data_IF_198718620539
#
_entry.id   IF_198718620539
#
_cell.length_a   1.000
_cell.length_b   1.000
_cell.length_c   1.000
_cell.angle_alpha   90.00
_cell.angle_beta   90.00
_cell.angle_gamma   90.00
#
_symmetry.space_group_name_H-M   'P 1'
#
loop_
_entity.id
_entity.type
_entity.pdbx_description
1 polymer ?
#
# COMPACT_ATOMS: atom_id res chain seq x y z
N UNK A 1 11.61 36.61 -7.82
CA UNK A 1 10.47 36.04 -7.44
C UNK A 1 10.62 35.77 -6.18
N UNK A 2 9.58 36.64 -4.96
CA UNK A 2 9.76 36.03 -3.44
C UNK A 2 8.79 34.60 -3.69
N UNK A 3 10.07 33.99 -3.39
CA UNK A 3 9.47 32.58 -3.03
C UNK A 3 8.20 32.47 -1.85
N UNK A 4 7.16 31.87 -2.50
CA UNK A 4 6.09 32.01 -1.39
C UNK A 4 6.47 31.14 -0.37
N UNK A 5 5.55 31.09 0.40
CA UNK A 5 6.37 30.89 2.21
C UNK A 5 6.00 29.04 2.13
N UNK A 6 5.23 28.25 1.75
CA UNK A 6 5.14 27.05 0.86
C UNK A 6 6.47 26.66 0.39
N UNK A 7 6.91 27.25 -0.36
CA UNK A 7 8.03 27.03 -1.16
C UNK A 7 9.25 26.55 -0.59
N UNK A 8 9.44 28.06 0.37
CA UNK A 8 10.35 27.73 1.23
C UNK A 8 10.26 26.95 2.16
N UNK A 9 9.60 26.43 3.15
CA UNK A 9 9.13 25.19 4.12
C UNK A 9 9.69 24.14 3.49
N UNK A 10 9.21 23.95 1.80
CA UNK A 10 9.81 22.75 1.14
C UNK A 10 10.74 22.80 0.58
N UNK A 11 11.56 23.88 0.27
CA UNK A 11 13.12 23.36 0.23
C UNK A 11 13.69 23.12 1.69
N UNK A 12 13.43 23.81 2.78
CA UNK A 12 13.85 23.48 4.64
C UNK A 12 13.78 21.88 4.31
N UNK A 13 12.55 21.48 4.03
CA UNK A 13 12.32 19.90 4.15
C UNK A 13 13.04 19.18 3.10
N UNK A 14 14.03 19.87 1.93
CA UNK A 14 14.31 18.91 0.83
C UNK A 14 16.07 19.22 1.81
N UNK A 15 16.50 20.16 2.06
CA UNK A 15 17.59 20.35 2.80
C UNK A 15 18.14 18.94 4.01
N UNK A 16 17.07 19.28 5.04
CA UNK A 16 16.60 17.84 6.10
C UNK A 16 16.46 16.84 5.86
N UNK A 17 16.09 16.55 4.96
CA UNK A 17 15.95 15.24 4.48
C UNK A 17 17.34 14.62 3.47
N UNK A 18 18.10 15.80 2.77
CA UNK A 18 18.87 15.31 2.53
C UNK A 18 20.47 14.86 3.53
N UNK A 19 20.37 15.41 4.41
CA UNK A 19 20.79 15.68 5.70
C UNK A 19 20.78 14.21 6.79
N UNK A 20 19.66 13.42 6.06
CA UNK A 20 19.04 12.11 7.25
C UNK A 20 18.01 12.38 8.63
N UNK A 21 17.90 13.41 8.27
CA UNK A 21 17.33 14.25 9.71
C UNK A 21 15.49 14.00 8.82
N UNK A 22 14.88 12.85 9.01
CA UNK A 22 13.79 12.88 8.16
C UNK A 22 12.78 12.75 9.29
N UNK A 23 12.66 12.90 10.56
CA UNK A 23 11.72 13.54 11.26
C UNK A 23 11.37 15.17 11.36
N UNK A 24 12.17 15.44 11.31
CA UNK A 24 12.53 17.27 10.71
C UNK A 24 11.86 17.46 9.34
N UNK A 25 12.54 16.49 8.48
CA UNK A 25 12.03 16.72 7.06
C UNK A 25 10.60 16.90 6.98
N UNK A 26 10.09 15.84 7.91
CA UNK A 26 8.62 15.38 7.77
C UNK A 26 7.26 16.63 8.48
N UNK A 27 8.15 17.63 9.93
CA UNK A 27 7.82 18.58 9.83
C UNK A 27 7.24 19.36 8.71
N UNK A 28 8.80 20.17 8.43
CA UNK A 28 8.76 21.39 7.39
C UNK A 28 7.86 20.64 5.88
N UNK A 29 7.42 19.26 5.49
CA UNK A 29 6.44 19.54 4.63
C UNK A 29 5.65 19.55 5.19
N UNK A 30 4.78 18.88 5.91
CA UNK A 30 3.58 19.39 6.46
C UNK A 30 3.34 21.16 6.91
N UNK A 31 4.09 21.59 7.64
CA UNK A 31 4.50 23.04 7.53
C UNK A 31 3.81 23.90 6.48
N UNK A 32 5.22 23.26 4.90
CA UNK A 32 4.28 23.75 4.35
C UNK A 32 3.29 23.64 3.38
N UNK A 33 2.61 22.06 3.76
CA UNK A 33 1.21 21.95 3.31
C UNK A 33 0.21 23.03 4.17
N UNK A 34 0.24 23.48 5.31
CA UNK A 34 -0.31 24.16 6.31
C UNK A 34 -0.87 25.84 5.22
N UNK A 35 0.64 26.11 5.03
CA UNK A 35 0.54 27.43 4.31
C UNK A 35 -0.15 26.99 3.30
N UNK A 36 -0.17 26.57 2.45
CA UNK A 36 -0.96 26.11 0.87
C UNK A 36 -2.25 26.27 0.80
N UNK A 37 -2.56 26.96 -0.11
CA UNK A 37 -3.87 27.33 0.02
C UNK A 37 -4.68 25.81 -1.58
N UNK A 38 -5.75 25.72 -1.05
CA UNK A 38 -5.91 24.45 -1.62
C UNK A 38 -6.38 24.50 -3.46
N UNK A 39 -6.48 25.41 -3.74
CA UNK A 39 -6.92 25.52 -5.38
C UNK A 39 -5.64 25.93 -6.17
N UNK A 40 -4.94 26.86 -5.67
CA UNK A 40 -4.05 27.63 -6.17
C UNK A 40 -2.43 26.70 -6.62
N UNK A 41 -2.47 25.73 -5.26
CA UNK A 41 -0.64 25.29 -5.14
C UNK A 41 -0.99 23.52 -5.53
N UNK A 42 -1.80 23.26 -5.88
CA UNK A 42 -2.44 21.93 -6.65
C UNK A 42 -0.98 20.81 -6.85
N UNK A 43 -0.13 21.61 -7.64
CA UNK A 43 1.28 20.65 -7.69
C UNK A 43 2.46 20.82 -6.43
N UNK A 44 2.32 22.10 -5.49
CA UNK A 44 3.46 22.13 -4.83
C UNK A 44 2.78 21.13 -3.31
N UNK A 45 1.29 21.41 -3.29
CA UNK A 45 0.99 19.94 -2.13
C UNK A 45 1.34 18.59 -2.75
N UNK A 46 1.10 18.34 -3.84
CA UNK A 46 1.40 16.64 -4.56
C UNK A 46 2.83 16.53 -4.45
N UNK A 47 3.77 17.35 -4.48
CA UNK A 47 5.72 17.44 -4.34
C UNK A 47 5.70 17.27 -3.08
N UNK A 48 4.75 17.75 -2.01
CA UNK A 48 4.96 18.02 -0.57
C UNK A 48 4.35 16.56 0.35
N UNK A 49 3.01 15.87 -0.26
CA UNK A 49 2.88 14.58 0.11
C UNK A 49 3.38 13.69 -0.40
N UNK A 50 4.35 13.90 -1.87
CA UNK A 50 5.86 12.50 -2.02
C UNK A 50 6.52 12.75 -1.13
N UNK A 51 6.71 13.64 -0.97
CA UNK A 51 7.83 13.58 0.22
C UNK A 51 7.57 13.71 1.13
N UNK A 52 6.53 13.62 2.04
CA UNK A 52 6.19 13.24 3.36
C UNK A 52 6.09 11.73 4.00
N UNK A 53 5.68 11.06 2.42
CA UNK A 53 5.22 9.91 1.73
C UNK A 53 6.88 9.11 2.11
N UNK A 54 7.74 9.86 1.77
CA UNK A 54 9.21 9.53 1.51
C UNK A 54 10.00 9.25 2.50
N UNK A 55 9.84 10.08 3.35
CA UNK A 55 9.80 10.23 4.86
C UNK A 55 9.59 9.34 5.87
N UNK A 56 8.55 9.35 6.01
CA UNK A 56 7.39 8.11 6.48
C UNK A 56 8.04 6.58 6.18
N UNK A 57 8.40 5.96 4.59
CA UNK A 57 9.12 5.38 4.53
C UNK A 57 10.36 5.16 5.06
N UNK A 58 10.96 6.42 5.09
CA UNK A 58 12.40 5.90 5.93
C UNK A 58 12.15 5.68 7.22
N UNK A 59 11.34 6.31 8.10
CA UNK A 59 11.23 6.41 9.85
C UNK A 59 10.14 4.49 9.85
N UNK A 60 9.97 3.56 8.55
CA UNK A 60 9.62 2.46 8.80
C UNK A 60 8.10 2.85 9.27
N UNK A 61 7.54 4.04 8.86
CA UNK A 61 6.18 4.17 8.99
C UNK A 61 5.06 4.06 7.92
N UNK A 62 4.99 2.95 7.08
CA UNK A 62 4.52 2.38 6.04
C UNK A 62 2.78 2.42 5.60
N UNK A 63 2.20 2.18 6.83
CA UNK A 63 0.84 3.05 6.59
C UNK A 63 0.51 4.23 6.20
N UNK A 64 0.76 5.13 6.84
CA UNK A 64 0.95 6.54 6.84
C UNK A 64 1.86 6.85 5.57
N UNK A 65 2.89 6.62 5.21
CA UNK A 65 3.69 6.54 3.76
C UNK A 65 2.61 6.22 2.57
N UNK A 66 1.64 5.08 2.82
CA UNK A 66 0.61 4.76 2.34
C UNK A 66 -0.68 6.08 1.31
N UNK A 67 -0.77 6.44 3.16
CA UNK A 67 -2.02 7.12 3.38
C UNK A 67 -1.58 8.65 2.25
N UNK A 68 -0.19 9.10 2.83
CA UNK A 68 0.51 10.49 2.16
C UNK A 68 0.88 10.13 1.07
N UNK A 69 1.48 9.47 0.13
CA UNK A 69 1.33 8.92 -1.21
C UNK A 69 0.33 8.86 -2.04
N UNK A 70 -0.92 8.27 -1.74
CA UNK A 70 -2.72 8.17 -1.90
C UNK A 70 -2.70 9.83 -2.04
N UNK A 71 -2.21 10.85 -1.30
CA UNK A 71 -2.90 12.14 -1.19
C UNK A 71 -2.56 12.36 -2.45
N UNK A 72 -1.02 12.55 -2.46
CA UNK A 72 -0.36 12.88 -3.61
C UNK A 72 -0.63 12.70 -5.06
N UNK A 73 -1.31 11.20 -4.91
CA UNK A 73 -1.83 10.48 -6.57
C UNK A 73 -2.82 11.21 -6.52
N UNK A 74 -3.92 11.73 -5.71
CA UNK A 74 -5.08 12.63 -5.81
C UNK A 74 -4.53 13.36 -6.29
N UNK A 75 -3.69 14.49 -5.98
CA UNK A 75 -3.57 15.64 -6.54
C UNK A 75 -3.19 15.14 -8.30
N UNK A 76 -2.24 14.49 -8.40
CA UNK A 76 -1.09 14.01 -9.59
C UNK A 76 -1.40 12.79 -9.74
N UNK A 77 -2.27 12.62 -10.67
CA UNK A 77 -1.84 11.16 -10.91
C UNK A 77 -1.05 10.20 -11.92
N UNK A 78 -0.49 11.12 -12.64
CA UNK A 78 1.11 10.69 -13.15
C UNK A 78 2.13 11.00 -12.42
N UNK A 79 2.14 11.05 -11.32
CA UNK A 79 3.27 11.38 -10.21
C UNK A 79 3.68 9.66 -9.97
N UNK A 80 4.81 9.40 -10.79
CA UNK A 80 5.58 7.74 -11.01
C UNK A 80 5.61 8.12 -9.26
N UNK A 81 6.31 9.11 -9.03
CA UNK A 81 7.85 8.88 -7.56
C UNK A 81 6.72 8.69 -6.44
N UNK A 82 5.35 9.01 -6.45
CA UNK A 82 4.71 8.90 -5.64
C UNK A 82 3.79 7.33 -5.55
N UNK A 83 3.75 6.97 -6.28
CA UNK A 83 3.04 5.86 -7.02
C UNK A 83 4.27 4.86 -6.81
N UNK A 84 5.34 4.82 -6.77
CA UNK A 84 6.07 3.77 -6.78
C UNK A 84 6.66 3.72 -5.67
N UNK A 85 6.62 4.84 -4.62
CA UNK A 85 6.34 4.44 -3.11
C UNK A 85 6.16 4.25 -2.40
N UNK A 86 4.32 4.51 -2.60
CA UNK A 86 3.05 3.70 -2.44
C UNK A 86 2.98 2.09 -2.41
N UNK A 87 3.82 1.52 -3.55
CA UNK A 87 3.76 0.28 -3.93
C UNK A 87 5.03 -0.20 -3.17
N UNK A 88 5.77 0.48 -2.73
CA UNK A 88 7.48 -0.19 -1.68
C UNK A 88 7.06 0.32 -0.43
N UNK A 89 5.91 0.84 0.11
CA UNK A 89 5.45 0.99 1.45
C UNK A 89 3.99 -0.36 1.32
N UNK A 90 3.19 -0.24 0.93
CA UNK A 90 2.73 -1.92 0.53
C UNK A 90 3.39 -3.42 0.63
N UNK A 91 4.32 -3.04 -0.27
CA UNK A 91 5.15 -4.03 0.09
C UNK A 91 5.72 -4.62 1.12
N UNK A 92 6.10 -3.25 2.00
CA UNK A 92 6.45 -4.05 3.33
C UNK A 92 5.67 -3.80 4.67
N UNK A 93 4.24 -3.78 4.14
CA UNK A 93 3.09 -3.83 5.21
C UNK A 93 2.87 -5.75 4.91
N UNK A 94 3.22 -5.93 3.47
CA UNK A 94 2.99 -7.61 3.89
C UNK A 94 1.96 -8.45 4.07
N UNK A 95 0.60 -7.64 3.88
CA UNK A 95 -0.67 -8.25 3.55
C UNK A 95 -1.05 -8.48 2.16
N UNK A 96 -2.22 -9.80 2.34
CA UNK A 96 -2.42 -10.43 1.23
C UNK A 96 -2.60 -8.96 0.29
N UNK A 97 -3.93 -8.18 0.74
CA UNK A 97 -4.30 -6.77 0.16
C UNK A 97 -3.47 -6.02 -0.41
N UNK A 98 -2.34 -5.93 0.94
CA UNK A 98 -1.28 -4.48 0.60
C UNK A 98 -0.53 -4.93 -0.75
N UNK A 99 0.18 -6.39 -0.84
CA UNK A 99 0.61 -6.96 -2.13
C UNK A 99 -0.23 -6.48 -3.00
N UNK A 100 -1.66 -7.09 -3.31
CA UNK A 100 -2.55 -6.76 -4.43
C UNK A 100 -2.13 -5.36 -4.97
N UNK A 101 -2.50 -4.43 -3.99
CA UNK A 101 -2.11 -2.82 -4.28
C UNK A 101 -0.92 -2.62 -4.36
N UNK A 102 0.32 -2.93 -3.89
CA UNK A 102 1.47 -2.81 -5.07
C UNK A 102 1.74 -3.27 -6.14
N UNK A 103 0.99 -4.44 -6.53
CA UNK A 103 0.70 -4.80 -7.66
C UNK A 103 0.45 -4.00 -8.57
N UNK A 104 -0.83 -3.45 -8.25
CA UNK A 104 -1.58 -2.50 -9.18
C UNK A 104 -0.72 -1.45 -9.20
N UNK A 105 -0.39 -0.95 -8.33
CA UNK A 105 0.65 0.43 -9.03
C UNK A 105 1.82 0.06 -9.57
N UNK A 106 2.48 -0.86 -9.06
CA UNK A 106 3.80 -0.89 -10.33
C UNK A 106 3.25 -1.45 -11.96
N UNK A 107 1.70 -2.14 -12.11
CA UNK A 107 1.10 -2.20 -13.12
C UNK A 107 1.43 -0.87 -14.10
N UNK A 108 0.55 0.17 -13.02
CA UNK A 108 0.69 1.65 -13.76
C UNK A 108 1.47 2.38 -14.45
N UNK A 109 2.39 1.40 -12.79
CA UNK A 109 3.84 2.75 -13.12
C UNK A 109 4.97 2.07 -14.61
N UNK A 110 4.79 0.83 -14.67
CA UNK A 110 5.14 -0.13 -15.89
C UNK A 110 4.55 0.76 -17.04
N UNK A 111 3.26 0.88 -17.36
CA UNK A 111 2.79 1.42 -18.46
C UNK A 111 2.89 2.64 -18.57
N UNK A 112 2.86 3.21 -17.78
CA UNK A 112 3.64 5.16 -17.89
C UNK A 112 4.51 4.95 -18.40
N UNK A 113 5.60 4.43 -18.37
CA UNK A 113 7.17 4.47 -18.42
C UNK A 113 6.99 3.62 -20.01
N UNK A 114 6.42 2.51 -20.18
CA UNK A 114 6.45 2.01 -21.67
C UNK A 114 5.83 3.00 -22.54
N UNK A 115 4.56 3.65 -22.05
CA UNK A 115 3.96 4.82 -22.78
C UNK A 115 4.89 6.31 -23.41
N UNK A 116 5.88 6.75 -22.24
CA UNK A 116 6.90 7.73 -22.09
C UNK A 116 7.93 7.40 -23.94
N UNK A 117 8.28 6.25 -23.91
CA UNK A 117 9.24 5.96 -24.75
C UNK A 117 10.74 6.85 -24.60
N UNK A 118 10.73 6.99 -23.21
CA UNK A 118 12.16 7.86 -22.79
C UNK A 118 13.10 6.55 -22.42
N UNK A 119 13.96 6.90 -22.81
CA UNK A 119 15.50 5.71 -22.28
C UNK A 119 15.87 5.99 -21.51
N UNK A 120 15.55 7.28 -20.70
CA UNK A 120 16.34 7.41 -19.31
C UNK A 120 15.67 6.71 -18.49
N UNK A 121 14.69 6.08 -18.47
CA UNK A 121 13.80 5.44 -17.84
C UNK A 121 14.05 4.05 -17.51
N UNK A 122 14.72 3.67 -18.94
CA UNK A 122 15.21 2.12 -19.02
C UNK A 122 15.26 1.34 -17.18
N UNK A 123 16.33 1.87 -16.93
CA UNK A 123 16.45 1.14 -15.14
C UNK A 123 15.30 1.12 -14.62
N UNK A 124 14.67 2.35 -14.60
CA UNK A 124 13.60 1.90 -12.90
C UNK A 124 11.98 1.10 -13.84
N UNK A 125 11.96 1.29 -15.40
CA UNK A 125 11.44 -0.39 -15.72
C UNK A 125 12.04 -1.39 -15.60
N UNK A 126 13.00 -1.47 -15.82
CA UNK A 126 13.69 -2.91 -15.53
C UNK A 126 13.71 -3.13 -13.86
N UNK A 127 13.37 -2.31 -12.96
CA UNK A 127 13.36 -2.69 -11.70
C UNK A 127 11.90 -3.06 -11.42
N UNK A 128 10.66 -2.76 -12.25
CA UNK A 128 9.14 -2.06 -11.73
C UNK A 128 8.85 -3.58 -12.71
N UNK A 129 9.66 -3.80 -13.79
CA UNK A 129 8.82 -5.43 -14.00
C UNK A 129 9.44 -6.40 -13.24
N UNK A 130 10.84 -6.40 -12.51
CA UNK A 130 11.43 -7.10 -11.61
C UNK A 130 10.73 -7.87 -10.23
N UNK A 131 10.22 -5.93 -9.76
CA UNK A 131 9.35 -6.87 -8.65
C UNK A 131 7.94 -6.65 -8.94
N UNK A 132 7.18 -6.97 -9.66
CA UNK A 132 6.08 -6.98 -10.80
C UNK A 132 6.30 -8.85 -10.59
N UNK A 133 7.51 -9.23 -11.15
CA UNK A 133 7.57 -10.75 -11.58
C UNK A 133 7.94 -11.41 -10.03
N UNK A 134 8.38 -10.72 -9.40
CA UNK A 134 8.57 -11.19 -7.40
C UNK A 134 7.59 -11.02 -6.90
N UNK A 135 5.98 -10.07 -7.07
CA UNK A 135 4.98 -10.23 -6.23
C UNK A 135 4.03 -11.14 -6.44
N UNK A 136 3.87 -12.05 -7.55
CA UNK A 136 2.75 -12.95 -8.16
C UNK A 136 2.67 -13.52 -7.51
N UNK A 137 4.05 -14.51 -7.05
CA UNK A 137 4.31 -15.66 -6.27
C UNK A 137 3.82 -15.14 -5.01
N UNK A 138 4.36 -14.06 -4.63
CA UNK A 138 4.07 -13.85 -2.88
C UNK A 138 2.68 -13.48 -2.33
N UNK A 139 2.24 -12.75 -3.75
CA UNK A 139 0.55 -12.62 -3.13
C UNK A 139 -0.37 -13.82 -3.29
N UNK A 140 -0.13 -14.81 -3.71
CA UNK A 140 -0.51 -16.02 -4.06
C UNK A 140 -0.08 -16.85 -2.87
N UNK A 141 1.15 -16.95 -2.35
CA UNK A 141 1.14 -18.00 -1.08
C UNK A 141 0.29 -17.15 -0.15
N UNK A 142 0.71 -15.45 0.13
CA UNK A 142 0.00 -14.62 1.55
C UNK A 142 -1.56 -14.81 1.15
N UNK A 143 -2.13 -15.11 0.12
CA UNK A 143 -3.47 -15.33 -0.17
C UNK A 143 -3.63 -16.45 0.87
N UNK A 144 -3.38 -17.55 0.12
CA UNK A 144 -3.32 -18.82 0.99
C UNK A 144 -3.27 -19.10 2.43
N UNK A 145 -1.83 -18.74 2.83
CA UNK A 145 -1.77 -18.18 4.32
C UNK A 145 -3.05 -17.03 5.46
N UNK A 146 -3.42 -16.47 4.40
CA UNK A 146 -4.14 -15.47 5.20
C UNK A 146 -5.49 -15.95 5.16
N UNK A 147 -6.04 -16.64 4.28
CA UNK A 147 -7.34 -17.70 4.03
C UNK A 147 -7.44 -18.84 5.19
N UNK A 148 -5.72 -19.63 5.23
CA UNK A 148 -5.85 -20.80 6.12
C UNK A 148 -6.05 -20.10 7.52
N UNK A 149 -5.80 -19.21 7.53
CA UNK A 149 -5.64 -18.20 9.57
C UNK A 149 -6.94 -18.22 9.63
N UNK A 150 -7.66 -17.55 8.61
CA UNK A 150 -8.83 -17.27 9.10
C UNK A 150 -10.25 -18.23 8.62
N UNK A 151 -10.05 -19.79 7.78
CA UNK A 151 -10.74 -20.63 8.27
C UNK A 151 -10.51 -20.90 9.87
N UNK A 152 -9.38 -20.98 10.41
CA UNK A 152 -8.89 -21.52 11.12
C UNK A 152 -9.20 -20.99 12.31
N UNK A 153 -9.19 -19.96 12.61
CA UNK A 153 -9.77 -18.52 13.54
C UNK A 153 -11.74 -18.79 13.68
N UNK A 154 -12.15 -19.04 12.11
CA UNK A 154 -14.02 -19.72 11.97
C UNK A 154 -13.90 -21.13 12.73
N UNK A 155 -13.20 -21.95 12.53
CA UNK A 155 -13.37 -23.05 13.36
C UNK A 155 -13.61 -23.01 14.76
N UNK A 156 -12.06 -22.27 15.16
CA UNK A 156 -12.22 -22.27 16.47
C UNK A 156 -13.21 -21.47 17.30
N UNK A 157 -13.95 -20.26 16.48
CA UNK A 157 -15.26 -19.64 17.31
C UNK A 157 -16.12 -20.48 16.96
N UNK A 158 -16.17 -21.24 16.22
CA UNK A 158 -17.68 -22.23 16.22
C UNK A 158 -17.50 -23.09 16.88
N UNK A 159 -16.23 -23.93 17.47
CA UNK A 159 -16.13 -24.66 18.29
C UNK A 159 -16.15 -24.41 19.38
N UNK A 160 -15.85 -22.86 19.91
CA UNK A 160 -16.08 -22.00 21.21
C UNK A 160 -17.49 -22.55 21.54
N UNK A 161 -18.80 -22.01 20.22
CA UNK A 161 -19.91 -21.84 20.65
C UNK A 161 -20.24 -23.40 21.00
N UNK A 162 -19.83 -24.06 19.87
CA UNK A 162 -20.17 -25.57 20.18
C UNK A 162 -19.90 -25.92 20.83
N UNK A 163 -18.63 -26.20 21.89
CA UNK A 163 -18.20 -26.84 23.05
C UNK A 163 -19.23 -26.64 24.40
N UNK A 164 -20.25 -25.42 24.07
CA UNK A 164 -21.24 -25.08 25.30
C UNK A 164 -21.55 -25.85 25.41
N UNK A 165 -22.14 -26.86 24.37
CA UNK A 165 -23.51 -27.68 24.08
C UNK A 165 -22.60 -29.21 23.86
N UNK A 166 -21.84 -29.51 24.20
CA UNK A 166 -20.55 -30.65 24.07
C UNK A 166 -20.41 -31.35 22.88
N UNK A 167 -20.48 -30.48 22.06
CA UNK A 167 -20.31 -30.15 20.43
C UNK A 167 -19.11 -29.74 19.67
N UNK A 168 -18.70 -30.91 18.82
CA UNK A 168 -17.29 -30.06 17.67
C UNK A 168 -17.63 -29.92 16.13
N UNK A 169 -17.19 -28.43 15.99
CA UNK A 169 -17.21 -28.58 14.08
C UNK A 169 -16.45 -30.21 13.43
N UNK A 170 -15.84 -31.09 14.01
CA UNK A 170 -15.18 -32.24 13.72
C UNK A 170 -16.80 -33.18 13.70
N UNK A 171 -17.76 -33.18 14.94
CA UNK A 171 -18.73 -33.97 14.61
C UNK A 171 -19.77 -33.89 13.51
N UNK A 172 -19.54 -32.88 12.64
CA UNK A 172 -20.39 -32.66 11.59
C UNK A 172 -19.88 -33.15 9.92
N UNK A 173 -20.11 -33.97 9.29
CA UNK A 173 -19.77 -34.06 7.82
C UNK A 173 -20.87 -33.65 6.70
N UNK A 174 -20.74 -33.09 6.07
CA UNK A 174 -21.50 -32.25 5.26
C UNK A 174 -21.19 -33.54 3.53
N UNK A 175 -22.39 -33.57 3.16
CA UNK A 175 -22.85 -34.55 2.40
C UNK A 175 -23.23 -34.00 1.44
N UNK A 176 -22.84 -33.90 -0.17
CA UNK A 176 -23.36 -33.21 -0.97
C UNK A 176 -24.86 -34.66 -1.80
N UNK A 177 -25.54 -34.01 -2.26
CA UNK A 177 -26.47 -35.22 -2.57
C UNK A 177 -26.72 -34.96 -3.96
N UNK A 178 -27.16 -36.19 -4.84
CA UNK A 178 -27.19 -35.78 -5.98
C UNK A 178 -28.43 -34.54 -6.64
N UNK A 179 -29.00 -34.40 -5.95
CA UNK A 179 -30.13 -33.13 -6.46
C UNK A 179 -29.26 -31.83 -6.34
N UNK A 180 -28.06 -31.44 -6.05
CA UNK A 180 -27.23 -30.60 -5.37
C UNK A 180 -27.53 -29.85 -4.45
N UNK A 181 -28.36 -30.54 -3.25
CA UNK A 181 -28.79 -30.20 -2.12
C UNK A 181 -27.60 -30.76 -0.70
N UNK A 182 -27.27 -29.87 -0.06
CA UNK A 182 -26.29 -30.74 1.26
C UNK A 182 -27.10 -31.18 2.60
N UNK A 183 -26.58 -32.45 3.19
CA UNK A 183 -27.11 -32.67 3.88
C UNK A 183 -26.29 -32.84 4.97
N UNK A 184 -26.04 -32.69 6.55
CA UNK A 184 -24.98 -31.91 7.69
C UNK A 184 -25.40 -33.85 8.42
N UNK A 185 -24.83 -34.47 8.57
CA UNK A 185 -24.48 -35.82 9.26
C UNK A 185 -23.65 -35.47 10.60
N UNK A 186 -24.02 -35.66 11.64
CA UNK A 186 -23.64 -35.66 13.26
C UNK A 186 -22.73 -37.22 13.19
N UNK A 187 -21.54 -37.62 13.46
CA UNK A 187 -20.99 -38.67 14.31
C UNK A 187 -20.33 -38.73 15.29
#
# INVERSE_FOLDING_TARGET
MAENEPGRLKEEGNELFKKGAYEEAKLKYEEALGECSEDEEKALRAVCYGNLATCLFKLERYEESVERAGKALELDEEYIKARMRRAMANEKLDTWAALEAALEDLCKVRDQLENSGDSKDDNLLKDTKSRIAALEPKIKTKQQQETQEMMGKLKDLGNGFLSNFGMSLDNFKLNQNPDGGYSINMQ
#
